data_IF_009633324110
#
_entry.id   IF_009633324110
#
_cell.length_a   1.000
_cell.length_b   1.000
_cell.length_c   1.000
_cell.angle_alpha   90.00
_cell.angle_beta   90.00
_cell.angle_gamma   90.00
#
_symmetry.space_group_name_H-M   'P 1'
#
loop_
_entity.id
_entity.type
_entity.pdbx_description
1 polymer ?
#
# COMPACT_ATOMS: atom_id res chain seq x y z
N UNK A 1 76.04 5.22 -15.58
CA UNK A 1 75.46 4.90 -14.01
C UNK A 1 74.45 5.98 -14.17
N UNK A 2 73.24 5.49 -14.18
CA UNK A 2 72.44 6.49 -13.93
C UNK A 2 71.56 6.36 -12.75
N UNK A 3 71.75 7.53 -11.67
CA UNK A 3 71.47 7.94 -10.77
C UNK A 3 69.70 8.46 -10.57
N UNK A 4 68.75 7.61 -10.78
CA UNK A 4 67.61 7.90 -10.12
C UNK A 4 67.12 8.33 -9.20
N UNK A 5 66.68 9.70 -9.24
CA UNK A 5 66.25 9.88 -7.67
C UNK A 5 64.82 10.34 -7.43
N UNK A 6 64.38 8.61 -6.88
CA UNK A 6 63.02 9.25 -6.40
C UNK A 6 62.72 9.85 -5.30
N UNK A 7 61.64 10.66 -5.21
CA UNK A 7 61.40 11.25 -3.82
C UNK A 7 60.28 10.64 -3.47
N UNK A 8 59.82 10.05 -2.54
CA UNK A 8 58.93 9.13 -1.57
C UNK A 8 58.22 10.57 -0.39
N UNK A 9 57.32 10.76 -0.96
CA UNK A 9 56.65 11.84 -0.23
C UNK A 9 55.60 10.83 0.50
N UNK A 10 55.58 10.78 2.40
CA UNK A 10 54.44 9.79 2.73
C UNK A 10 53.33 10.98 3.26
N UNK A 11 52.70 10.97 3.25
CA UNK A 11 50.90 11.47 3.63
C UNK A 11 50.63 10.35 4.69
N UNK A 12 50.14 10.69 5.68
CA UNK A 12 49.59 9.27 6.18
C UNK A 12 48.79 8.56 5.94
N UNK A 13 48.13 9.00 4.44
CA UNK A 13 47.00 8.05 3.90
C UNK A 13 47.64 8.04 2.54
N UNK A 14 48.36 8.28 1.55
CA UNK A 14 48.55 8.50 0.40
C UNK A 14 50.02 8.15 -0.13
N UNK A 15 50.00 7.29 -1.09
CA UNK A 15 51.85 6.95 -1.16
C UNK A 15 51.69 7.89 -2.63
N UNK A 16 52.62 8.93 -2.82
CA UNK A 16 53.16 9.18 -3.81
C UNK A 16 54.33 9.14 -4.15
N UNK A 17 54.83 8.00 -5.43
CA UNK A 17 56.13 7.94 -6.03
C UNK A 17 56.18 8.91 -6.86
N UNK A 18 56.84 10.00 -7.23
CA UNK A 18 57.40 10.72 -8.30
C UNK A 18 58.44 10.16 -9.06
N UNK A 19 58.93 9.51 -9.96
CA UNK A 19 60.15 8.61 -10.59
C UNK A 19 60.34 9.84 -11.80
N UNK A 20 61.55 10.59 -11.68
CA UNK A 20 62.14 11.63 -12.41
C UNK A 20 63.12 10.68 -13.43
N UNK A 21 62.71 10.56 -14.74
CA UNK A 21 63.52 9.57 -15.54
C UNK A 21 63.97 10.70 -17.04
N UNK A 22 65.41 10.68 -17.03
CA UNK A 22 66.15 11.69 -17.92
C UNK A 22 65.79 11.32 -19.58
N UNK A 23 64.96 10.60 -19.55
CA UNK A 23 64.16 10.47 -20.95
C UNK A 23 62.47 10.85 -21.54
N UNK A 24 62.42 11.86 -21.19
CA UNK A 24 61.14 12.21 -21.44
C UNK A 24 59.86 11.77 -21.67
N UNK A 25 59.01 13.00 -21.77
CA UNK A 25 57.77 12.64 -22.11
C UNK A 25 56.62 10.88 -21.81
N UNK A 26 57.51 10.14 -22.11
CA UNK A 26 56.34 8.48 -22.17
C UNK A 26 56.60 8.25 -20.77
N UNK A 27 57.26 7.98 -20.24
CA UNK A 27 56.92 8.05 -18.49
C UNK A 27 56.27 8.60 -17.59
N UNK A 28 56.14 9.87 -17.89
CA UNK A 28 55.24 10.99 -17.05
C UNK A 28 54.03 10.55 -16.99
N UNK A 29 53.61 10.57 -18.64
CA UNK A 29 52.46 10.26 -19.45
C UNK A 29 51.99 8.69 -18.43
N UNK A 30 52.66 7.20 -18.32
CA UNK A 30 52.07 6.01 -17.76
C UNK A 30 51.76 6.66 -16.14
N UNK A 31 52.96 7.36 -15.64
CA UNK A 31 53.05 7.84 -13.95
C UNK A 31 51.47 8.55 -13.86
N UNK A 32 50.92 9.83 -14.63
CA UNK A 32 50.11 10.31 -14.77
C UNK A 32 48.94 9.07 -14.88
N UNK A 33 48.45 8.64 -16.26
CA UNK A 33 47.57 7.18 -16.05
C UNK A 33 47.49 6.85 -15.01
N UNK A 34 48.60 5.88 -13.99
CA UNK A 34 48.46 5.12 -13.22
C UNK A 34 48.15 5.84 -11.78
N UNK A 35 48.35 7.15 -11.80
CA UNK A 35 47.88 7.88 -10.73
C UNK A 35 46.40 8.47 -10.58
N UNK A 36 46.25 9.20 -12.19
CA UNK A 36 44.41 9.26 -12.32
C UNK A 36 43.87 8.04 -12.23
N UNK A 37 44.44 7.08 -12.31
CA UNK A 37 43.53 5.48 -12.55
C UNK A 37 43.03 5.03 -10.87
N UNK A 38 44.34 5.32 -10.08
CA UNK A 38 43.85 5.15 -8.70
C UNK A 38 43.40 6.03 -8.02
N UNK A 39 43.50 7.18 -8.08
CA UNK A 39 42.79 8.34 -8.08
C UNK A 39 40.79 8.05 -7.99
N UNK A 40 40.56 7.68 -9.62
CA UNK A 40 39.56 7.56 -9.75
C UNK A 40 38.74 6.25 -8.55
N UNK A 41 39.39 4.95 -9.01
CA UNK A 41 39.27 3.99 -8.17
C UNK A 41 39.59 4.46 -6.43
N UNK A 42 40.38 4.85 -5.52
CA UNK A 42 39.76 5.39 -4.78
C UNK A 42 38.32 6.38 -4.44
N UNK A 43 38.17 7.25 -5.21
CA UNK A 43 37.28 8.29 -5.47
C UNK A 43 35.94 7.29 -5.58
N UNK A 44 35.81 6.21 -6.64
CA UNK A 44 34.61 5.10 -6.62
C UNK A 44 34.74 3.94 -5.42
N UNK A 45 36.09 3.33 -4.81
CA UNK A 45 35.69 3.45 -3.86
C UNK A 45 34.55 3.76 -2.22
N UNK A 46 35.42 4.68 -2.10
CA UNK A 46 34.60 6.03 -1.24
C UNK A 46 33.32 6.39 -1.46
N UNK A 47 32.90 6.80 -2.71
CA UNK A 47 31.59 6.74 -3.02
C UNK A 47 30.53 5.46 -2.54
N UNK A 48 30.83 4.33 -2.95
CA UNK A 48 30.38 2.86 -2.70
C UNK A 48 30.53 3.14 -1.06
N UNK A 49 31.40 2.89 -0.56
CA UNK A 49 31.20 2.75 1.12
C UNK A 49 30.54 4.08 1.62
N UNK A 50 30.56 4.82 0.97
CA UNK A 50 28.56 6.35 1.43
C UNK A 50 27.52 5.57 1.62
N UNK A 51 27.37 5.32 0.59
CA UNK A 51 25.79 4.50 -0.06
C UNK A 51 25.38 3.17 0.62
N UNK A 52 26.48 2.31 0.60
CA UNK A 52 26.72 1.09 1.44
C UNK A 52 26.28 1.86 2.85
N UNK A 53 26.99 2.75 3.80
CA UNK A 53 26.33 3.35 5.19
C UNK A 53 25.17 4.17 4.71
N UNK A 54 24.53 4.68 4.03
CA UNK A 54 23.20 5.10 4.00
C UNK A 54 22.77 3.86 4.08
N UNK A 55 22.67 2.86 3.30
CA UNK A 55 21.52 2.22 3.32
C UNK A 55 21.74 1.09 4.63
N UNK A 56 22.42 1.03 4.98
CA UNK A 56 22.37 0.31 6.29
C UNK A 56 21.97 1.18 7.57
N UNK A 57 21.63 2.48 7.59
CA UNK A 57 21.79 3.44 8.46
C UNK A 57 19.64 3.38 8.29
N UNK A 58 19.70 3.56 7.05
CA UNK A 58 18.12 3.67 6.26
C UNK A 58 17.13 2.47 7.11
N UNK A 59 18.20 1.18 6.73
CA UNK A 59 17.53 -0.18 7.07
C UNK A 59 17.23 -0.23 8.58
N UNK A 60 18.57 0.59 9.49
CA UNK A 60 18.26 0.57 11.16
C UNK A 60 17.07 1.63 11.71
N UNK A 61 17.19 2.67 10.71
CA UNK A 61 16.12 3.36 11.00
C UNK A 61 14.89 2.70 10.88
N UNK A 62 14.19 2.16 9.93
CA UNK A 62 13.27 1.85 9.33
C UNK A 62 12.79 0.72 10.39
N UNK A 63 13.37 -0.50 10.85
CA UNK A 63 13.44 -1.57 11.68
C UNK A 63 13.31 -0.67 13.74
N UNK A 64 13.03 0.13 13.00
CA UNK A 64 12.33 0.90 14.76
C UNK A 64 11.26 0.92 15.05
N UNK A 65 10.61 0.78 13.73
CA UNK A 65 8.93 0.61 13.13
C UNK A 65 8.33 -0.55 13.36
N UNK A 66 7.03 -0.89 14.10
CA UNK A 66 6.50 -2.34 14.39
C UNK A 66 5.61 -2.46 13.14
N UNK A 67 5.20 -1.27 12.49
CA UNK A 67 4.19 -0.90 11.37
C UNK A 67 5.18 -1.04 9.91
N UNK A 68 4.48 -1.97 9.48
CA UNK A 68 5.64 -2.23 7.95
C UNK A 68 5.31 -1.19 7.16
N UNK A 69 3.99 -0.56 6.69
CA UNK A 69 4.03 0.89 5.88
C UNK A 69 5.16 2.32 6.34
N UNK A 70 5.27 2.31 7.84
CA UNK A 70 5.52 3.06 8.77
C UNK A 70 7.17 2.83 8.52
N UNK A 71 7.66 1.32 8.24
CA UNK A 71 9.38 0.97 8.45
C UNK A 71 9.76 1.82 6.64
N UNK A 72 8.62 1.43 5.36
CA UNK A 72 8.78 1.58 4.03
C UNK A 72 8.81 3.11 4.13
N UNK A 73 7.78 4.26 5.01
CA UNK A 73 7.97 5.59 4.78
C UNK A 73 9.13 5.96 5.40
N UNK A 74 9.80 5.49 6.32
CA UNK A 74 11.28 6.08 7.09
C UNK A 74 12.40 5.20 6.36
N UNK A 75 12.30 4.27 5.44
CA UNK A 75 13.39 3.89 4.67
C UNK A 75 13.18 4.48 4.19
N UNK A 76 12.42 5.31 3.16
CA UNK A 76 12.36 6.36 1.78
C UNK A 76 12.98 7.44 1.99
N UNK A 77 12.31 8.30 3.57
CA UNK A 77 12.72 9.16 4.07
C UNK A 77 14.25 9.32 4.56
N UNK A 78 14.49 8.42 5.18
CA UNK A 78 16.10 8.62 5.51
C UNK A 78 16.62 8.67 4.00
N UNK A 79 16.51 7.80 3.37
CA UNK A 79 17.06 7.73 1.77
C UNK A 79 17.28 8.77 1.16
N UNK A 80 16.17 9.31 0.99
CA UNK A 80 15.88 10.44 0.45
C UNK A 80 16.58 12.43 0.49
N UNK A 81 16.44 11.56 2.09
CA UNK A 81 17.31 12.57 2.49
C UNK A 81 18.85 13.15 2.58
N UNK A 82 18.84 12.25 2.83
CA UNK A 82 21.03 11.60 2.42
C UNK A 82 21.74 11.47 1.67
N UNK A 83 21.07 11.28 0.33
CA UNK A 83 20.98 11.31 -1.19
C UNK A 83 21.13 12.45 -1.67
N UNK A 84 20.14 13.51 -1.15
CA UNK A 84 19.84 14.94 -1.63
C UNK A 84 18.99 14.84 -2.80
N UNK A 85 18.11 14.14 -3.10
CA UNK A 85 16.89 13.76 -4.13
C UNK A 85 15.97 14.73 -3.74
N UNK A 86 15.50 15.05 -4.83
CA UNK A 86 13.80 16.14 -4.33
C UNK A 86 12.82 15.10 -3.96
N UNK A 87 12.55 13.64 -4.56
CA UNK A 87 11.52 12.63 -4.55
C UNK A 87 12.15 11.86 -4.11
N UNK A 88 11.04 10.77 -3.69
CA UNK A 88 11.63 9.40 -3.59
C UNK A 88 10.12 8.36 -3.71
N UNK A 89 9.88 7.47 -4.44
CA UNK A 89 8.51 6.77 -4.60
C UNK A 89 8.18 5.65 -4.93
N UNK A 90 7.40 4.66 -4.59
CA UNK A 90 7.24 3.74 -4.64
C UNK A 90 5.80 3.06 -5.94
N UNK A 91 6.37 2.71 -6.88
CA UNK A 91 4.81 2.15 -7.73
C UNK A 91 4.57 0.77 -7.51
N UNK A 92 3.19 0.36 -7.25
CA UNK A 92 3.15 -1.36 -7.46
C UNK A 92 1.73 -1.42 -8.40
N UNK A 93 2.22 -2.35 -9.62
CA UNK A 93 1.46 -2.89 -10.59
C UNK A 93 0.35 -3.25 -10.26
N UNK A 94 -0.89 -3.25 -10.94
CA UNK A 94 -1.86 -3.88 -10.91
C UNK A 94 -1.85 -4.36 -12.50
N UNK A 95 -1.57 -5.38 -12.83
CA UNK A 95 -1.42 -6.30 -13.87
C UNK A 95 -2.57 -6.29 -14.67
N UNK A 96 -3.42 -7.12 -13.71
CA UNK A 96 -4.97 -7.36 -14.25
C UNK A 96 -5.73 -5.87 -15.29
N UNK A 97 -5.55 -4.75 -14.07
CA UNK A 97 -6.03 -3.36 -14.88
C UNK A 97 -5.34 -2.36 -15.70
N UNK A 98 -3.84 -3.30 -16.08
CA UNK A 98 -2.69 -2.63 -16.72
C UNK A 98 -2.39 -1.13 -16.37
N UNK A 99 -2.76 -1.13 -14.68
CA UNK A 99 -2.18 0.27 -14.60
C UNK A 99 -1.10 0.37 -12.91
N UNK A 100 -0.47 0.98 -12.88
CA UNK A 100 0.60 1.45 -12.05
C UNK A 100 -0.21 2.30 -11.03
N UNK A 101 0.53 2.80 -9.28
CA UNK A 101 -0.29 2.89 -8.64
C UNK A 101 1.06 3.22 -7.38
N UNK A 102 1.15 4.87 -7.37
CA UNK A 102 2.21 5.60 -6.39
C UNK A 102 1.80 5.10 -4.86
N UNK A 103 2.05 4.49 -4.00
CA UNK A 103 1.76 3.97 -3.35
C UNK A 103 2.57 4.60 -1.86
N UNK A 104 3.97 4.66 -1.96
CA UNK A 104 4.45 5.26 -1.07
C UNK A 104 5.44 6.79 -1.59
N UNK A 105 5.56 7.77 -1.21
CA UNK A 105 6.58 8.21 -1.87
C UNK A 105 6.23 9.74 -0.17
N UNK A 106 8.31 9.81 -0.72
CA UNK A 106 8.84 10.74 0.04
C UNK A 106 9.24 12.01 -0.55
N UNK A 107 8.93 13.38 -0.14
CA UNK A 107 9.48 14.80 -0.77
C UNK A 107 10.73 15.37 -0.11
N UNK A 108 11.52 16.12 -0.59
CA UNK A 108 11.78 16.90 -0.08
C UNK A 108 11.01 18.67 0.69
N UNK A 109 11.90 19.38 1.67
CA UNK A 109 11.03 20.67 1.35
C UNK A 109 11.05 21.80 0.66
N UNK A 110 9.60 21.88 0.18
CA UNK A 110 9.04 22.77 -0.63
C UNK A 110 9.06 21.80 -1.92
N UNK A 111 8.92 20.64 -1.97
CA UNK A 111 8.60 19.81 -3.47
C UNK A 111 7.13 19.46 -2.67
N UNK A 112 6.36 19.39 -3.66
CA UNK A 112 4.57 19.14 -3.59
C UNK A 112 4.69 17.60 -4.14
N UNK A 113 3.91 16.85 -3.35
CA UNK A 113 3.70 15.37 -3.50
C UNK A 113 2.59 15.23 -4.90
N UNK A 114 3.05 14.04 -5.20
CA UNK A 114 2.13 13.71 -6.49
C UNK A 114 1.54 12.21 -6.11
N UNK A 115 1.45 11.69 -5.11
CA UNK A 115 1.14 10.18 -4.87
C UNK A 115 -0.59 10.27 -5.02
N UNK A 116 -1.06 11.37 -4.97
CA UNK A 116 -3.06 11.63 -5.13
C UNK A 116 -2.90 12.11 -6.62
N UNK A 117 -1.96 12.06 -7.46
CA UNK A 117 -2.40 12.67 -9.07
C UNK A 117 -2.03 11.08 -9.66
N UNK A 118 -1.03 10.21 -9.38
CA UNK A 118 -0.17 8.85 -9.94
C UNK A 118 -1.18 7.95 -9.48
N UNK A 119 -2.02 7.83 -9.40
CA UNK A 119 -3.37 6.21 -9.26
C UNK A 119 -3.71 6.06 -9.94
N UNK A 120 -3.94 4.88 -10.75
CA UNK A 120 -4.58 3.92 -11.58
C UNK A 120 -3.57 4.69 -13.04
N UNK A 121 -2.24 4.92 -12.98
CA UNK A 121 -1.40 5.44 -13.79
C UNK A 121 -1.25 3.95 -15.06
N UNK A 122 -1.74 4.35 -16.33
CA UNK A 122 -2.13 3.65 -17.27
C UNK A 122 -0.28 3.23 -17.92
N UNK A 123 -0.26 1.77 -17.80
CA UNK A 123 1.16 0.97 -18.03
C UNK A 123 2.00 1.41 -19.25
N UNK A 124 0.86 2.17 -20.45
CA UNK A 124 1.77 2.40 -22.03
C UNK A 124 1.96 3.17 -21.99
N UNK A 125 1.69 4.26 -21.13
CA UNK A 125 2.65 5.65 -21.01
C UNK A 125 4.20 5.57 -20.60
N UNK A 126 4.55 4.48 -20.11
CA UNK A 126 6.02 4.52 -19.52
C UNK A 126 6.16 2.25 -19.56
N UNK A 127 5.67 2.09 -20.93
CA UNK A 127 5.94 1.08 -21.72
C UNK A 127 7.28 1.04 -22.06
N UNK A 128 7.97 1.95 -21.76
CA UNK A 128 9.47 1.76 -22.39
C UNK A 128 10.44 1.44 -21.40
N UNK A 129 9.82 1.69 -20.39
CA UNK A 129 10.25 1.18 -19.15
C UNK A 129 10.49 -0.23 -18.51
N UNK A 130 9.47 -0.89 -18.42
CA UNK A 130 9.47 -2.33 -18.85
C UNK A 130 9.59 -2.81 -19.79
N UNK A 131 10.14 -2.35 -21.00
CA UNK A 131 10.97 -2.88 -22.17
C UNK A 131 12.54 -2.99 -21.53
N UNK A 132 12.96 -1.91 -20.95
CA UNK A 132 14.51 -2.20 -20.29
C UNK A 132 14.52 -2.56 -19.23
N UNK A 133 13.38 -2.23 -18.26
CA UNK A 133 13.26 -3.61 -16.83
C UNK A 133 13.50 -5.02 -17.77
N UNK A 134 12.85 -5.91 -18.83
CA UNK A 134 13.04 -7.20 -19.12
C UNK A 134 13.76 -7.17 -19.59
N UNK A 135 14.99 -6.68 -19.82
CA UNK A 135 16.23 -6.15 -20.34
C UNK A 135 17.40 -6.36 -19.50
N UNK A 136 16.80 -6.25 -17.75
CA UNK A 136 17.81 -6.28 -17.27
C UNK A 136 18.31 -4.59 -16.96
N UNK A 137 17.90 -4.18 -17.55
CA UNK A 137 17.69 -2.91 -17.22
C UNK A 137 17.63 -1.54 -16.21
N UNK A 138 18.02 -0.87 -15.86
CA UNK A 138 17.62 0.37 -14.90
C UNK A 138 17.59 1.48 -16.04
N UNK A 139 15.99 2.35 -15.24
CA UNK A 139 16.53 3.47 -16.07
C UNK A 139 17.01 4.89 -15.46
N UNK A 140 17.65 5.15 -16.15
CA UNK A 140 18.88 6.55 -15.77
C UNK A 140 18.87 7.54 -16.53
N UNK A 141 18.12 8.78 -17.00
CA UNK A 141 17.93 9.89 -17.17
C UNK A 141 18.33 10.91 -16.50
N UNK A 142 19.38 11.82 -17.41
CA UNK A 142 20.25 13.09 -16.32
C UNK A 142 19.20 14.12 -16.58
N UNK A 143 18.81 13.83 -18.31
CA UNK A 143 17.64 15.56 -18.80
C UNK A 143 16.66 14.67 -19.41
N UNK A 144 15.37 15.16 -18.90
CA UNK A 144 14.19 14.80 -19.38
C UNK A 144 14.03 15.05 -20.81
N UNK A 145 14.32 16.15 -21.46
CA UNK A 145 14.64 16.51 -22.75
C UNK A 145 15.23 15.41 -23.52
N UNK A 146 15.81 14.82 -22.94
CA UNK A 146 16.49 13.33 -24.09
C UNK A 146 15.10 12.81 -24.74
N UNK A 147 14.25 12.31 -23.79
CA UNK A 147 13.11 11.64 -24.25
C UNK A 147 12.22 12.44 -24.68
N UNK A 148 12.11 13.07 -24.86
CA UNK A 148 10.72 14.04 -25.41
C UNK A 148 10.21 13.64 -26.51
N UNK A 149 11.11 13.57 -27.99
CA UNK A 149 10.69 13.14 -28.88
C UNK A 149 10.09 11.82 -29.28
N UNK A 150 10.87 10.93 -28.50
CA UNK A 150 10.97 9.54 -28.67
C UNK A 150 9.65 8.49 -27.72
N UNK A 151 9.34 9.14 -26.39
CA UNK A 151 8.49 8.97 -25.62
C UNK A 151 7.75 10.30 -25.12
N UNK A 152 6.77 10.67 -25.75
CA UNK A 152 6.26 12.25 -25.45
C UNK A 152 5.30 12.43 -24.16
N UNK A 153 4.64 11.11 -24.04
CA UNK A 153 3.67 10.93 -23.20
C UNK A 153 4.13 10.48 -21.99
N UNK A 154 5.43 10.19 -21.81
CA UNK A 154 6.04 9.90 -20.84
C UNK A 154 6.88 11.51 -20.51
N UNK A 155 7.38 11.79 -21.11
CA UNK A 155 7.72 13.45 -20.78
C UNK A 155 6.98 14.59 -20.28
N UNK A 156 5.76 14.27 -20.81
CA UNK A 156 4.84 15.35 -20.53
C UNK A 156 4.07 15.05 -18.87
N UNK A 157 4.23 13.85 -18.70
CA UNK A 157 3.53 13.17 -17.56
C UNK A 157 5.04 13.34 -16.45
N UNK A 158 6.55 13.59 -16.52
CA UNK A 158 7.41 13.87 -15.91
C UNK A 158 7.40 15.24 -15.73
N UNK A 159 7.46 16.23 -16.83
CA UNK A 159 7.39 17.57 -17.08
C UNK A 159 6.53 17.96 -15.55
N UNK A 160 5.29 18.04 -15.92
CA UNK A 160 4.04 18.33 -15.17
C UNK A 160 4.65 18.45 -13.48
N UNK A 161 5.29 17.21 -13.40
CA UNK A 161 5.82 17.04 -11.88
C UNK A 161 7.26 17.61 -11.61
N UNK A 162 7.64 18.73 -12.74
CA UNK A 162 9.16 19.25 -12.77
C UNK A 162 9.77 18.30 -12.02
N UNK A 163 9.85 16.97 -12.69
CA UNK A 163 11.34 16.17 -12.41
C UNK A 163 11.90 16.55 -14.28
N UNK A 164 13.35 17.09 -13.58
CA UNK A 164 14.62 17.06 -14.87
C UNK A 164 15.61 15.60 -14.72
N UNK A 165 15.54 15.17 -13.89
CA UNK A 165 16.24 13.85 -14.24
C UNK A 165 15.62 13.10 -13.35
N UNK A 166 16.20 11.59 -13.94
CA UNK A 166 15.27 10.48 -12.62
C UNK A 166 16.60 8.90 -13.12
N UNK A 167 15.83 8.18 -11.83
CA UNK A 167 16.37 7.16 -11.74
C UNK A 167 15.51 5.92 -11.02
N UNK A 168 15.28 4.88 -12.32
CA UNK A 168 14.06 4.09 -11.69
C UNK A 168 14.92 2.55 -11.80
N UNK A 169 14.68 1.75 -10.30
CA UNK A 169 14.73 0.41 -10.75
C UNK A 169 13.45 -0.74 -10.60
N UNK A 170 13.45 -1.50 -11.22
CA UNK A 170 11.85 -2.42 -11.23
C UNK A 170 12.18 -3.27 -10.29
N UNK A 171 11.18 -3.33 -8.95
CA UNK A 171 10.81 -4.60 -8.13
C UNK A 171 10.77 -6.12 -8.42
N UNK A 172 11.65 -6.87 -8.83
CA UNK A 172 11.71 -8.27 -9.42
C UNK A 172 11.28 -9.30 -7.90
N UNK A 173 10.99 -10.23 -8.26
CA UNK A 173 10.47 -11.23 -7.30
C UNK A 173 10.42 -12.27 -8.16
N UNK A 174 11.35 -13.18 -8.70
CA UNK A 174 11.00 -14.71 -9.06
C UNK A 174 10.87 -14.66 -10.69
N UNK A 175 11.69 -13.74 -11.16
CA UNK A 175 12.05 -12.92 -12.50
C UNK A 175 10.34 -11.96 -13.08
N UNK A 176 9.07 -11.98 -11.86
CA UNK A 176 8.10 -11.10 -12.16
C UNK A 176 8.31 -9.85 -11.81
N UNK A 177 7.64 -8.63 -12.21
CA UNK A 177 8.40 -7.17 -12.00
C UNK A 177 6.69 -6.93 -11.29
N UNK A 178 6.96 -6.14 -10.20
CA UNK A 178 5.87 -6.02 -9.53
C UNK A 178 5.25 -4.46 -9.24
N UNK A 179 6.21 -3.96 -9.73
CA UNK A 179 6.44 -2.26 -9.61
C UNK A 179 7.95 -1.99 -10.11
N UNK A 180 8.21 -0.66 -9.64
CA UNK A 180 9.38 0.19 -9.37
C UNK A 180 9.60 0.97 -7.98
N UNK A 181 10.71 1.58 -8.37
CA UNK A 181 10.97 2.43 -7.39
C UNK A 181 12.15 3.55 -7.75
N UNK A 182 11.51 4.73 -7.20
CA UNK A 182 12.22 5.82 -8.74
C UNK A 182 13.15 6.92 -7.58
N UNK A 183 14.03 7.48 -7.82
CA UNK A 183 14.48 8.55 -7.65
C UNK A 183 14.01 9.96 -8.22
N UNK A 184 13.86 11.13 -8.33
CA UNK A 184 13.54 12.12 -9.08
C UNK A 184 14.63 13.49 -9.08
N UNK A 185 15.27 14.27 -9.62
CA UNK A 185 16.13 15.13 -9.03
C UNK A 185 17.37 15.05 -8.45
N UNK A 186 17.92 13.73 -8.55
CA UNK A 186 19.06 13.73 -7.41
C UNK A 186 20.50 14.66 -8.14
N UNK A 187 21.59 14.83 -7.07
CA UNK A 187 22.36 15.33 -7.65
C UNK A 187 23.17 15.02 -8.84
N UNK A 188 23.25 15.60 -9.63
CA UNK A 188 24.24 15.18 -10.71
C UNK A 188 25.17 14.49 -10.76
N UNK A 189 26.05 14.91 -10.03
CA UNK A 189 27.50 14.15 -9.62
C UNK A 189 27.28 12.97 -8.59
N UNK A 190 25.80 12.71 -8.50
CA UNK A 190 25.55 11.11 -7.67
C UNK A 190 24.88 10.15 -8.40
N UNK A 191 24.32 10.73 -9.64
CA UNK A 191 23.44 9.63 -10.34
C UNK A 191 23.82 8.46 -10.85
N UNK A 192 25.07 8.04 -11.26
CA UNK A 192 25.89 7.11 -11.80
C UNK A 192 25.73 5.87 -10.70
N UNK A 193 25.90 6.48 -9.66
CA UNK A 193 26.06 5.26 -8.13
C UNK A 193 25.37 5.44 -7.90
N UNK A 194 23.45 6.47 -7.13
CA UNK A 194 22.16 6.02 -6.90
C UNK A 194 21.42 5.30 -7.91
N UNK A 195 22.09 4.92 -9.52
CA UNK A 195 21.86 4.24 -10.34
C UNK A 195 22.26 2.49 -9.70
N UNK A 196 23.47 2.37 -9.82
CA UNK A 196 23.96 1.55 -9.16
C UNK A 196 23.69 0.70 -7.91
N UNK A 197 23.37 1.52 -7.29
CA UNK A 197 22.33 0.97 -5.84
C UNK A 197 20.90 0.44 -5.38
N UNK A 198 20.00 1.09 -6.92
CA UNK A 198 18.68 0.86 -6.58
C UNK A 198 18.63 -0.59 -6.89
N UNK A 199 19.15 -1.37 -7.24
CA UNK A 199 18.82 -2.83 -7.39
C UNK A 199 19.06 -3.18 -5.89
N UNK A 200 20.00 -2.85 -5.16
CA UNK A 200 20.12 -3.05 -3.71
C UNK A 200 19.09 -2.82 -2.85
N UNK A 201 18.87 -1.66 -2.97
CA UNK A 201 17.90 -0.91 -2.39
C UNK A 201 15.97 -1.55 -2.72
N UNK A 202 15.94 -1.84 -3.87
CA UNK A 202 14.83 -2.35 -4.94
C UNK A 202 14.52 -3.88 -4.25
N UNK A 203 15.74 -4.80 -4.00
CA UNK A 203 15.51 -5.94 -3.12
C UNK A 203 15.17 -5.95 -1.67
N UNK A 204 15.70 -4.69 -0.78
CA UNK A 204 15.38 -4.76 0.48
C UNK A 204 13.80 -4.23 0.06
N UNK A 205 13.24 -3.27 -0.03
CA UNK A 205 11.65 -2.94 -0.01
C UNK A 205 10.65 -4.03 -0.90
N UNK A 206 11.27 -4.80 -1.93
CA UNK A 206 10.83 -5.82 -2.05
C UNK A 206 10.39 -7.07 -1.28
N UNK A 207 11.67 -7.01 0.46
CA UNK A 207 11.19 -7.47 1.23
C UNK A 207 9.84 -7.31 2.38
N UNK A 208 10.67 -5.74 2.37
CA UNK A 208 9.23 -4.79 3.32
C UNK A 208 7.67 -4.80 2.69
N UNK A 209 7.94 -4.50 1.14
CA UNK A 209 6.52 -4.69 0.47
C UNK A 209 5.82 -6.18 1.09
N UNK A 210 6.90 -7.33 0.73
CA UNK A 210 6.20 -8.59 1.23
C UNK A 210 6.02 -8.70 2.58
N UNK A 211 6.36 -8.23 3.61
CA UNK A 211 6.11 -8.17 5.31
C UNK A 211 4.73 -7.49 5.43
N UNK A 212 4.72 -6.00 4.63
CA UNK A 212 3.56 -5.52 4.86
C UNK A 212 2.32 -6.49 4.02
N UNK A 213 2.49 -7.23 3.07
CA UNK A 213 1.20 -7.76 2.75
C UNK A 213 0.81 -8.92 3.42
N UNK A 214 1.98 -10.02 3.83
CA UNK A 214 1.89 -10.38 5.12
C UNK A 214 0.50 -10.27 5.90
N UNK A 215 1.43 -8.94 6.73
CA UNK A 215 0.73 -8.12 7.79
C UNK A 215 -0.61 -8.02 7.48
N UNK A 216 -0.68 -6.97 6.68
CA UNK A 216 -2.10 -6.89 6.37
C UNK A 216 -3.12 -7.77 6.25
N UNK A 217 -2.65 -8.76 5.60
CA UNK A 217 -3.39 -10.24 5.36
C UNK A 217 -3.98 -10.96 6.73
N UNK A 218 -2.66 -11.26 7.51
CA UNK A 218 -3.03 -11.83 9.34
C UNK A 218 -3.96 -10.56 9.66
N UNK A 219 -3.80 -9.69 9.48
CA UNK A 219 -4.39 -8.58 10.44
C UNK A 219 -5.56 -8.71 10.43
N UNK A 220 -6.09 -8.63 8.62
CA UNK A 220 -7.73 -9.13 7.73
C UNK A 220 -8.15 -10.87 8.46
N UNK A 221 -7.24 -11.72 8.67
CA UNK A 221 -7.59 -13.11 9.10
C UNK A 221 -7.59 -13.10 10.23
N UNK A 222 -6.83 -12.35 11.40
CA UNK A 222 -7.34 -12.45 12.54
C UNK A 222 -8.61 -11.68 13.07
N UNK A 223 -9.05 -10.60 12.19
CA UNK A 223 -10.56 -9.89 12.26
C UNK A 223 -11.34 -10.37 11.55
N UNK A 224 -11.05 -10.99 10.89
CA UNK A 224 -12.02 -12.52 10.21
C UNK A 224 -12.22 -13.55 11.35
N UNK A 225 -11.66 -13.74 11.86
CA UNK A 225 -11.53 -15.21 12.68
C UNK A 225 -12.12 -14.43 14.11
N UNK A 226 -12.09 -13.06 14.63
CA UNK A 226 -12.98 -12.81 15.64
C UNK A 226 -14.17 -12.65 15.99
N UNK A 227 -14.78 -12.02 14.05
CA UNK A 227 -16.07 -11.74 13.78
C UNK A 227 -16.80 -12.90 13.86
N UNK A 228 -15.87 -14.22 13.20
CA UNK A 228 -16.43 -15.41 12.86
C UNK A 228 -16.84 -15.80 14.11
N UNK A 229 -15.75 -15.72 15.45
CA UNK A 229 -16.03 -16.15 16.96
C UNK A 229 -17.22 -15.41 17.58
N UNK A 230 -17.58 -14.21 17.19
CA UNK A 230 -18.93 -13.74 17.18
C UNK A 230 -20.01 -14.09 16.92
N UNK A 231 -20.24 -14.22 15.52
CA UNK A 231 -21.26 -14.60 14.94
C UNK A 231 -21.96 -15.92 14.86
N UNK A 232 -21.30 -16.88 16.25
CA UNK A 232 -22.50 -18.10 16.53
C UNK A 232 -23.18 -17.81 16.80
N UNK A 233 -23.77 -16.86 17.72
CA UNK A 233 -25.56 -16.04 17.66
C UNK A 233 -26.18 -15.35 16.57
N UNK A 234 -25.85 -15.33 15.31
CA UNK A 234 -26.39 -14.76 14.37
C UNK A 234 -26.79 -15.77 13.55
N UNK A 235 -27.67 -15.58 12.21
CA UNK A 235 -28.54 -16.57 11.44
C UNK A 235 -26.98 -15.68 10.16
N UNK A 236 -27.10 -14.65 10.09
CA UNK A 236 -26.17 -13.99 8.79
C UNK A 236 -25.06 -13.08 9.70
N UNK A 237 -24.26 -12.69 9.04
CA UNK A 237 -23.34 -11.82 8.88
C UNK A 237 -22.19 -11.56 8.28
N UNK A 238 -22.34 -9.87 7.73
CA UNK A 238 -21.57 -9.74 6.64
C UNK A 238 -20.97 -8.30 6.64
N UNK A 239 -19.49 -7.81 6.30
CA UNK A 239 -18.96 -6.65 6.31
C UNK A 239 -18.86 -6.31 5.18
N UNK A 240 -19.73 -4.76 5.16
CA UNK A 240 -19.77 -4.56 3.56
C UNK A 240 -18.93 -2.77 3.44
N UNK A 241 -18.86 -2.82 2.23
CA UNK A 241 -17.91 -1.41 2.01
C UNK A 241 -19.45 -0.37 1.05
N UNK A 242 -19.77 0.56 1.73
CA UNK A 242 -20.79 1.29 1.00
C UNK A 242 -20.34 2.56 0.38
N UNK A 243 -19.16 2.58 -0.20
CA UNK A 243 -18.49 3.37 -1.57
C UNK A 243 -18.31 2.12 -2.63
N UNK A 244 -18.25 0.79 -2.83
CA UNK A 244 -18.29 -0.29 -3.46
C UNK A 244 -19.76 -0.66 -4.00
N UNK A 245 -20.32 -1.16 -3.04
CA UNK A 245 -21.20 -2.04 -2.61
C UNK A 245 -19.99 -3.32 -2.06
N UNK A 246 -19.46 -3.66 -2.47
CA UNK A 246 -18.73 -5.51 -1.98
C UNK A 246 -18.70 -5.76 -0.79
N UNK A 247 -19.39 -6.67 -0.71
CA UNK A 247 -19.27 -7.23 0.93
C UNK A 247 -18.61 -8.64 1.00
N UNK A 248 -18.37 -9.24 1.98
CA UNK A 248 -17.71 -10.52 2.66
C UNK A 248 -18.72 -10.98 3.60
N UNK A 249 -19.35 -11.91 3.16
CA UNK A 249 -20.14 -12.84 3.92
C UNK A 249 -18.77 -13.41 5.52
N UNK A 250 -19.12 -13.44 6.69
CA UNK A 250 -18.71 -14.04 7.57
C UNK A 250 -19.45 -14.85 8.14
N UNK A 251 -21.07 -15.21 8.17
CA UNK A 251 -21.82 -16.14 8.29
C UNK A 251 -23.27 -16.02 7.53
N UNK A 252 -23.08 -17.21 7.18
CA UNK A 252 -24.46 -17.37 6.56
C UNK A 252 -25.07 -18.40 6.84
N UNK A 253 -26.32 -18.97 7.07
CA UNK A 253 -27.13 -20.10 7.09
C UNK A 253 -27.57 -20.85 5.46
N UNK A 254 -27.91 -21.92 5.65
CA UNK A 254 -27.69 -22.46 4.63
C UNK A 254 -29.11 -21.73 3.85
N UNK A 255 -30.30 -21.71 4.45
CA UNK A 255 -31.20 -20.94 4.25
C UNK A 255 -31.41 -19.81 3.38
N UNK A 256 -30.57 -18.45 3.97
CA UNK A 256 -29.76 -17.06 3.29
C UNK A 256 -29.02 -17.92 2.08
N UNK A 257 -28.57 -18.55 2.28
CA UNK A 257 -27.33 -18.63 0.92
C UNK A 257 -28.31 -19.31 -0.15
N UNK A 258 -29.13 -20.15 -0.08
CA UNK A 258 -30.11 -20.65 -1.04
C UNK A 258 -31.12 -20.02 -1.57
N UNK A 259 -31.62 -18.82 -1.15
CA UNK A 259 -32.50 -17.56 -1.82
C UNK A 259 -31.47 -16.19 -1.91
N UNK A 260 -30.26 -16.61 -1.76
CA UNK A 260 -29.17 -15.29 -2.58
C UNK A 260 -29.41 -15.19 -4.17
N UNK A 261 -28.78 -14.15 -4.81
CA UNK A 261 -29.27 -14.23 -6.36
C UNK A 261 -27.10 -14.90 -6.60
N UNK A 262 -27.51 -16.02 -7.68
CA UNK A 262 -26.22 -16.56 -8.10
C UNK A 262 -25.23 -15.76 -9.43
N UNK A 263 -24.05 -15.61 -8.87
CA UNK A 263 -23.35 -14.72 -9.80
C UNK A 263 -22.34 -13.58 -9.00
N UNK A 264 -22.09 -12.47 -9.38
CA UNK A 264 -21.23 -11.15 -9.20
C UNK A 264 -22.47 -9.77 -8.58
N UNK A 265 -23.11 -10.02 -7.34
CA UNK A 265 -24.19 -9.03 -6.96
C UNK A 265 -23.52 -8.21 -5.95
N UNK A 266 -23.91 -6.84 -5.96
CA UNK A 266 -24.25 -5.86 -4.84
C UNK A 266 -24.42 -6.54 -3.50
N UNK A 267 -24.34 -6.11 -2.34
CA UNK A 267 -24.97 -5.82 -0.99
C UNK A 267 -26.64 -6.34 -1.39
N UNK A 268 -26.81 -5.20 -2.00
CA UNK A 268 -28.44 -4.23 -1.99
C UNK A 268 -29.11 -5.23 -2.88
N UNK A 269 -28.51 -5.78 -4.18
CA UNK A 269 -29.52 -6.79 -4.19
C UNK A 269 -29.57 -8.18 -3.70
N UNK A 270 -28.41 -8.50 -3.36
CA UNK A 270 -28.57 -9.64 -2.32
C UNK A 270 -29.29 -9.99 -1.16
N UNK A 271 -29.58 -8.54 -0.29
CA UNK A 271 -30.10 -8.45 0.75
C UNK A 271 -31.55 -8.48 0.58
N UNK A 272 -31.64 -7.41 -0.76
CA UNK A 272 -33.02 -7.30 -1.22
C UNK A 272 -33.95 -8.52 -1.52
N UNK A 273 -33.24 -9.93 -2.23
CA UNK A 273 -33.90 -10.97 -2.47
C UNK A 273 -34.13 -11.51 -1.12
N UNK A 274 -33.47 -11.82 -0.20
CA UNK A 274 -33.65 -12.52 0.78
C UNK A 274 -34.52 -12.08 1.81
N UNK A 275 -34.50 -10.59 1.88
CA UNK A 275 -35.47 -10.29 3.09
C UNK A 275 -36.87 -9.81 2.35
N UNK A 276 -37.25 -10.09 1.01
CA UNK A 276 -38.47 -10.12 0.42
C UNK A 276 -39.12 -11.81 0.86
N UNK A 277 -38.32 -12.79 1.65
CA UNK A 277 -38.89 -13.82 2.06
C UNK A 277 -38.64 -14.03 3.25
N UNK A 278 -37.77 -13.68 3.85
CA UNK A 278 -37.36 -13.88 5.41
C UNK A 278 -38.38 -13.30 6.47
N UNK A 279 -38.70 -12.12 6.35
CA UNK A 279 -39.91 -11.56 7.21
C UNK A 279 -41.13 -12.37 6.81
N UNK A 280 -42.00 -12.38 7.56
CA UNK A 280 -43.44 -12.32 7.48
C UNK A 280 -43.73 -11.17 6.94
N UNK A 281 -44.96 -11.68 6.30
CA UNK A 281 -45.63 -10.64 5.15
C UNK A 281 -45.69 -8.92 5.72
N UNK A 282 -46.43 -8.91 7.17
CA UNK A 282 -46.35 -7.74 7.84
C UNK A 282 -45.37 -7.25 8.17
N UNK A 283 -43.81 -7.62 8.11
CA UNK A 283 -42.26 -7.11 7.85
C UNK A 283 -41.95 -6.56 6.85
N UNK A 284 -41.97 -6.77 5.78
CA UNK A 284 -41.73 -7.12 4.23
C UNK A 284 -41.03 -5.62 4.44
N UNK A 285 -42.03 -4.61 3.98
CA UNK A 285 -41.92 -3.35 4.01
C UNK A 285 -40.89 -2.35 5.12
N UNK A 286 -40.88 -2.60 5.79
CA UNK A 286 -39.87 -1.90 7.10
C UNK A 286 -38.99 -2.70 7.39
N UNK A 287 -38.47 -3.73 6.54
CA UNK A 287 -37.21 -4.04 6.45
C UNK A 287 -37.05 -3.76 5.50
N UNK A 288 -37.30 -4.39 4.59
CA UNK A 288 -36.73 -3.52 3.36
C UNK A 288 -36.26 -2.10 3.41
N UNK A 289 -36.87 -1.37 3.97
CA UNK A 289 -36.90 0.14 4.50
C UNK A 289 -35.45 -0.19 5.33
N UNK A 290 -35.29 -0.60 6.29
CA UNK A 290 -33.95 -0.43 6.92
C UNK A 290 -33.10 -1.18 6.55
N UNK A 291 -33.42 -2.06 5.24
CA UNK A 291 -31.83 -2.36 4.65
C UNK A 291 -31.31 -1.58 3.47
N UNK A 292 -31.91 -0.87 2.79
CA UNK A 292 -31.89 0.28 2.38
C UNK A 292 -30.33 0.82 2.69
N UNK A 293 -29.48 0.65 1.62
CA UNK A 293 -28.09 1.18 2.24
C UNK A 293 -27.65 2.50 1.75
N UNK A 294 -28.61 2.60 0.75
CA UNK A 294 -28.83 4.50 0.29
C UNK A 294 -28.71 5.33 1.07
N UNK A 295 -29.81 5.02 1.94
CA UNK A 295 -30.23 6.25 3.32
C UNK A 295 -29.24 5.75 4.43
N UNK A 296 -28.35 4.22 4.64
CA UNK A 296 -27.75 4.54 5.85
C UNK A 296 -26.89 5.09 6.47
N UNK A 297 -25.84 5.96 5.77
CA UNK A 297 -24.88 7.33 6.32
C UNK A 297 -25.35 7.91 7.22
N UNK A 298 -26.96 8.85 6.50
CA UNK A 298 -28.07 9.66 7.39
C UNK A 298 -28.44 9.08 8.54
N UNK A 299 -29.05 7.90 8.52
CA UNK A 299 -29.56 7.01 9.70
C UNK A 299 -28.63 6.32 10.62
N UNK A 300 -27.27 6.79 10.25
CA UNK A 300 -26.28 6.22 11.14
C UNK A 300 -25.35 7.51 11.77
N UNK A 301 -25.52 8.47 11.23
CA UNK A 301 -24.92 9.63 11.68
C UNK A 301 -24.79 10.12 13.45
N UNK A 302 -23.93 9.95 14.37
CA UNK A 302 -23.64 9.95 15.25
C UNK A 302 -24.60 8.85 16.42
N UNK A 303 -23.90 7.33 15.37
CA UNK A 303 -25.09 6.11 16.12
C UNK A 303 -23.62 5.11 15.84
N UNK A 304 -23.77 4.47 16.66
CA UNK A 304 -22.62 3.61 16.48
C UNK A 304 -23.20 2.24 16.08
N UNK A 305 -24.59 2.16 16.19
CA UNK A 305 -25.43 1.10 15.54
C UNK A 305 -26.76 1.50 15.35
N UNK A 306 -27.72 0.57 15.05
CA UNK A 306 -28.78 1.26 14.02
C UNK A 306 -29.46 -0.37 14.26
N UNK A 307 -30.98 -0.66 14.71
CA UNK A 307 -31.86 -2.17 15.03
C UNK A 307 -33.02 -1.82 14.44
N UNK A 308 -33.20 -2.90 14.19
CA UNK A 308 -34.77 -3.15 13.83
C UNK A 308 -35.27 -4.72 13.88
N UNK A 309 -36.48 -5.07 14.03
CA UNK A 309 -36.99 -6.27 14.97
C UNK A 309 -37.93 -6.94 13.80
N UNK A 310 -37.96 -7.48 14.13
CA UNK A 310 -39.02 -8.73 12.75
C UNK A 310 -39.40 -9.88 12.95
N UNK A 311 -40.85 -10.33 12.89
CA UNK A 311 -40.72 -11.78 12.68
C UNK A 311 -40.98 -12.31 11.45
N UNK A 312 -39.65 -13.34 11.68
CA UNK A 312 -39.24 -14.08 10.39
C UNK A 312 -40.58 -15.30 10.17
N UNK A 313 -40.41 -15.96 8.61
CA UNK A 313 -41.89 -16.64 8.59
C UNK A 313 -40.70 -17.99 9.09
N UNK A 314 -39.76 -18.71 9.03
CA UNK A 314 -39.22 -19.79 9.74
C UNK A 314 -38.75 -19.69 10.73
N UNK A 315 -38.15 -18.66 11.27
CA UNK A 315 -36.65 -18.26 12.08
C UNK A 315 -37.35 -17.91 13.65
N UNK A 316 -38.49 -17.33 13.51
CA UNK A 316 -38.81 -17.01 14.82
C UNK A 316 -38.65 -15.46 14.96
N UNK A 317 -38.89 -14.82 15.73
CA UNK A 317 -38.29 -13.42 15.92
C UNK A 317 -37.26 -12.81 15.91
N UNK A 318 -36.78 -11.95 14.66
CA UNK A 318 -35.39 -11.31 14.65
C UNK A 318 -35.11 -10.72 14.61
N UNK A 319 -33.65 -10.42 15.40
CA UNK A 319 -33.37 -8.84 15.27
C UNK A 319 -32.12 -8.33 14.21
N UNK A 320 -32.29 -7.24 13.35
CA UNK A 320 -31.45 -7.07 12.41
C UNK A 320 -30.58 -5.68 12.78
N UNK A 321 -29.70 -5.54 12.76
CA UNK A 321 -28.50 -4.46 12.68
C UNK A 321 -27.84 -4.10 11.89
N UNK A 322 -27.16 -2.89 12.16
CA UNK A 322 -26.23 -2.25 11.27
C UNK A 322 -25.08 -0.99 12.28
N UNK A 323 -24.24 -2.14 12.15
CA UNK A 323 -22.94 -1.79 13.39
C UNK A 323 -21.75 -0.66 12.41
N UNK A 324 -21.70 0.51 13.08
CA UNK A 324 -20.53 1.22 12.15
C UNK A 324 -19.20 0.39 12.05
N UNK A 325 -17.95 0.70 11.38
CA UNK A 325 -17.46 -0.43 11.68
C UNK A 325 -15.68 0.71 11.88
N UNK A 326 -15.36 1.52 10.47
CA UNK A 326 -14.68 2.52 10.02
C UNK A 326 -15.15 3.89 9.22
N UNK A 327 -14.98 4.71 9.30
CA UNK A 327 -15.07 5.99 8.28
C UNK A 327 -13.67 6.34 7.42
N UNK A 328 -13.54 6.72 6.51
CA UNK A 328 -12.83 7.32 5.46
C UNK A 328 -12.02 8.52 5.64
N UNK A 329 -11.17 8.40 5.28
CA UNK A 329 -10.46 10.39 5.19
C UNK A 329 -10.79 11.76 5.52
N UNK A 330 -12.52 11.37 5.02
CA UNK A 330 -13.19 12.51 4.98
C UNK A 330 -14.49 12.39 6.31
N UNK A 331 -14.25 11.68 7.36
CA UNK A 331 -15.21 11.36 7.89
C UNK A 331 -16.19 10.41 7.46
N UNK A 332 -16.43 10.29 6.53
CA UNK A 332 -17.36 9.60 5.50
C UNK A 332 -17.80 8.01 5.83
N UNK A 333 -18.74 7.44 6.50
CA UNK A 333 -19.18 6.06 6.81
C UNK A 333 -18.70 5.10 5.59
N UNK A 334 -17.85 4.24 5.56
CA UNK A 334 -16.64 3.76 5.24
C UNK A 334 -17.43 2.08 4.74
N UNK A 335 -17.04 1.32 6.13
CA UNK A 335 -17.43 -0.04 6.43
C UNK A 335 -18.95 -0.24 7.90
N UNK A 336 -19.67 -1.19 7.06
CA UNK A 336 -20.92 -1.23 8.62
C UNK A 336 -20.69 -2.95 7.86
N UNK A 337 -21.05 -3.16 9.66
CA UNK A 337 -21.70 -5.25 9.77
C UNK A 337 -22.91 -4.75 9.66
N UNK A 338 -23.33 -5.61 8.59
CA UNK A 338 -25.00 -6.00 8.86
C UNK A 338 -24.93 -7.74 9.62
N UNK A 339 -25.80 -7.56 10.46
CA UNK A 339 -25.97 -8.80 11.33
C UNK A 339 -27.45 -9.03 11.46
N UNK A 340 -27.72 -10.66 11.61
CA UNK A 340 -29.10 -10.93 11.93
C UNK A 340 -29.31 -11.97 13.16
N UNK A 341 -29.72 -11.86 14.43
CA UNK A 341 -30.11 -12.73 15.15
C UNK A 341 -31.17 -13.53 15.51
N UNK A 342 -31.91 -14.21 16.14
CA UNK A 342 -32.76 -14.99 16.67
C UNK A 342 -32.83 -14.51 18.10
N UNK A 343 -33.72 -13.60 18.08
CA UNK A 343 -34.61 -13.15 19.53
C UNK A 343 -35.17 -13.53 19.82
N UNK A 344 -36.18 -15.08 19.86
CA UNK A 344 -37.43 -15.82 19.91
C UNK A 344 -37.53 -15.61 21.30
N UNK A 345 -36.31 -16.30 21.95
CA UNK A 345 -36.39 -16.77 24.01
C UNK A 345 -36.38 -15.59 24.47
N UNK A 346 -35.55 -14.47 23.99
CA UNK A 346 -35.93 -13.03 25.05
C UNK A 346 -37.05 -12.55 24.64
N UNK A 347 -37.99 -12.72 23.88
CA UNK A 347 -39.19 -11.86 23.50
C UNK A 347 -40.19 -12.90 24.20
N UNK A 348 -39.84 -14.29 24.23
CA UNK A 348 -40.67 -15.33 25.25
C UNK A 348 -40.77 -14.95 26.15
N UNK A 349 -39.80 -14.79 27.04
CA UNK A 349 -39.06 -13.80 28.48
C UNK A 349 -39.50 -12.37 28.64
N UNK A 350 -39.90 -11.69 27.50
CA UNK A 350 -40.17 -10.27 27.67
C UNK A 350 -42.11 -9.85 27.84
N UNK A 351 -42.11 -10.65 27.06
CA UNK A 351 -43.74 -11.13 27.14
C UNK A 351 -43.91 -11.49 28.08
N UNK A 352 -43.58 -12.64 28.53
CA UNK A 352 -43.46 -13.44 30.21
C UNK A 352 -43.90 -12.70 31.42
N UNK A 353 -42.23 -11.64 31.40
CA UNK A 353 -42.36 -10.53 32.16
C UNK A 353 -43.64 -9.52 32.26
N UNK A 354 -44.20 -9.11 30.83
CA UNK A 354 -45.25 -8.22 30.80
C UNK A 354 -46.30 -9.15 31.43
N UNK A 355 -46.61 -10.48 31.30
CA UNK A 355 -48.09 -10.98 31.66
C UNK A 355 -48.18 -10.93 32.89
N UNK A 356 -46.96 -11.18 33.40
CA UNK A 356 -46.93 -11.24 35.41
C UNK A 356 -46.83 -9.75 36.06
N UNK A 357 -46.59 -8.84 35.29
CA UNK A 357 -46.48 -7.67 35.52
C UNK A 357 -48.10 -6.75 35.75
N UNK A 358 -48.88 -7.82 34.34
CA UNK A 358 -50.56 -6.89 34.37
C UNK A 358 -51.16 -7.58 34.85
N UNK A 359 -50.58 -9.04 35.15
CA UNK A 359 -52.28 -9.81 36.19
C UNK A 359 -51.81 -10.30 37.83
N UNK A 360 -53.01 -9.75 37.82
CA UNK A 360 -52.70 -10.44 39.66
C UNK A 360 -52.49 -11.78 40.10
N UNK A 361 -51.27 -12.13 40.69
CA UNK A 361 -50.87 -13.26 41.24
C UNK A 361 -51.45 -14.20 41.68
N UNK A 362 -52.70 -13.81 42.41
CA UNK A 362 -53.99 -13.98 43.38
C UNK A 362 -55.21 -15.00 42.44
N UNK A 363 -55.17 -13.79 41.96
CA UNK A 363 -56.34 -14.06 41.25
C UNK A 363 -56.79 -14.62 39.23
N UNK A 364 -55.48 -14.86 38.64
CA UNK A 364 -54.98 -14.78 37.57
C UNK A 364 -55.83 -13.56 36.95
N UNK A 365 -56.24 -12.17 37.15
CA UNK A 365 -57.47 -11.11 36.16
C UNK A 365 -56.13 -10.66 36.22
N UNK A 366 -56.33 -9.83 34.80
CA UNK A 366 -55.54 -8.75 34.19
C UNK A 366 -56.26 -7.06 34.97
#
# INVERSE_FOLDING_TARGET
>A
MLAANAVCLISERTFFTILMCEKGAFFVNICYYVVSYKCIELEMHMKTKKYESIMNKAMKAAMNYENPDDQINEFIRFFGEHIGSERIYIFEDNIRKKVTNNTYEWCADGIEPQIKFLQNVDMSIIDWWYTSFNDGRNISTKDIEEIKDEYPAAYELLKVQNVKSLAVSPFRYKDEIYGFFGVDNPPESEMDEISRFLDMIGTFLVLLLKQRNVFKKSKREAMFSAYSALAGIYLSMHIINLKTGEFHEIKSTDFIRDNMIKGEHTFAEQINSVMKILPSRKYVESVLEFVDISTLPERMKNKTTIVHEFLGNYSGWCRERFIRVDEDSNGELWHVVYAVEVIDAEKRKENRLLYLSETDLMTGIR
#
